data_IF_138948168381
#
_entry.id   IF_138948168381
#
_cell.length_a   1.000
_cell.length_b   1.000
_cell.length_c   1.000
_cell.angle_alpha   90.00
_cell.angle_beta   90.00
_cell.angle_gamma   90.00
#
_symmetry.space_group_name_H-M   'P 1'
#
loop_
_entity.id
_entity.type
_entity.pdbx_description
1 polymer ?
#
# COMPACT_ATOMS: atom_id res chain seq x y z
N UNK A 1 -21.17 0.37 -1.62
CA UNK A 1 -20.59 -0.22 -2.12
C UNK A 1 -21.11 -1.66 -2.50
N UNK A 2 -22.14 -1.84 -2.17
CA UNK A 2 -23.13 -3.69 -2.37
C UNK A 2 -22.25 -3.89 -4.02
N UNK A 3 -23.23 -3.25 -4.98
CA UNK A 3 -22.94 -3.35 -6.23
C UNK A 3 -21.66 -3.51 -7.24
N UNK A 4 -21.08 -2.82 -6.50
CA UNK A 4 -19.29 -3.23 -7.08
C UNK A 4 -18.70 -4.29 -6.71
N UNK A 5 -19.06 -5.01 -5.44
CA UNK A 5 -18.71 -6.00 -4.71
C UNK A 5 -17.98 -7.29 -5.21
N UNK A 6 -19.20 -7.64 -5.80
CA UNK A 6 -18.88 -9.28 -6.66
C UNK A 6 -18.47 -9.24 -7.87
N UNK A 7 -18.22 -7.81 -8.42
CA UNK A 7 -16.96 -7.87 -9.66
C UNK A 7 -15.52 -7.75 -9.08
N UNK A 8 -15.30 -7.06 -7.98
CA UNK A 8 -13.67 -6.86 -7.59
C UNK A 8 -13.69 -8.43 -7.13
N UNK A 9 -14.76 -9.30 -6.64
CA UNK A 9 -14.18 -10.30 -5.73
C UNK A 9 -13.92 -11.40 -7.13
N UNK A 10 -14.59 -11.19 -8.28
CA UNK A 10 -14.31 -12.03 -9.40
C UNK A 10 -13.04 -11.82 -9.78
N UNK A 11 -12.94 -10.35 -9.99
CA UNK A 11 -10.92 -9.88 -10.66
C UNK A 11 -10.56 -10.31 -9.64
N UNK A 12 -10.67 -9.95 -8.33
CA UNK A 12 -9.20 -10.75 -7.62
C UNK A 12 -9.04 -12.05 -7.38
N UNK A 13 -10.31 -13.19 -7.89
CA UNK A 13 -9.72 -14.50 -8.39
C UNK A 13 -9.39 -14.40 -9.45
N UNK A 14 -9.82 -13.92 -10.40
CA UNK A 14 -9.06 -13.84 -12.27
C UNK A 14 -7.11 -13.82 -11.79
N UNK A 15 -7.28 -12.69 -11.07
CA UNK A 15 -5.78 -12.00 -10.72
C UNK A 15 -4.86 -13.30 -10.26
N UNK A 16 -5.60 -14.05 -8.77
CA UNK A 16 -4.89 -15.34 -8.45
C UNK A 16 -5.10 -16.97 -9.06
N UNK A 17 -5.61 -16.57 -9.99
CA UNK A 17 -6.08 -17.81 -10.67
C UNK A 17 -4.73 -18.82 -11.62
N UNK A 18 -3.62 -18.35 -11.20
CA UNK A 18 -2.29 -19.07 -11.57
C UNK A 18 -1.47 -19.63 -10.15
N UNK A 19 -2.51 -19.53 -9.27
CA UNK A 19 -2.54 -20.59 -8.23
C UNK A 19 -1.15 -19.69 -6.85
N UNK A 20 -0.99 -19.84 -5.76
CA UNK A 20 -0.58 -19.65 -4.65
C UNK A 20 1.21 -19.30 -4.87
N UNK A 21 2.00 -18.47 -4.68
CA UNK A 21 3.60 -18.47 -4.65
C UNK A 21 4.08 -18.57 -5.65
N UNK A 22 3.54 -17.78 -6.96
CA UNK A 22 3.79 -18.28 -8.54
C UNK A 22 3.74 -16.28 -8.81
N UNK A 23 4.43 -16.27 -10.13
CA UNK A 23 4.26 -15.07 -10.70
C UNK A 23 3.03 -14.75 -10.91
N UNK A 24 2.51 -13.11 -10.37
CA UNK A 24 1.45 -12.33 -10.79
C UNK A 24 1.11 -12.11 -12.44
N UNK A 25 -0.36 -12.62 -12.88
CA UNK A 25 -0.07 -12.32 -14.48
C UNK A 25 -0.74 -10.55 -14.20
N UNK A 26 0.33 -9.91 -14.45
CA UNK A 26 0.57 -8.37 -14.65
C UNK A 26 -1.23 -7.98 -14.73
N UNK A 27 -1.49 -8.01 -16.15
CA UNK A 27 -2.70 -7.55 -16.66
C UNK A 27 -4.04 -7.82 -16.34
N UNK A 28 -4.30 -9.49 -15.36
CA UNK A 28 -5.45 -9.38 -14.74
C UNK A 28 -5.25 -9.09 -13.21
N UNK A 29 -3.78 -8.81 -12.57
CA UNK A 29 -3.73 -7.95 -11.18
C UNK A 29 -4.20 -6.81 -11.49
N UNK A 30 -3.68 -6.11 -12.59
CA UNK A 30 -4.26 -4.37 -12.70
C UNK A 30 -5.40 -4.24 -12.63
N UNK A 31 -5.81 -5.39 -13.59
CA UNK A 31 -7.64 -5.27 -13.89
C UNK A 31 -7.93 -5.45 -12.63
N UNK A 32 -8.40 -5.70 -11.63
CA UNK A 32 -8.41 -6.43 -10.19
C UNK A 32 -8.27 -5.32 -9.80
N UNK A 33 -7.09 -4.23 -9.27
CA UNK A 33 -6.92 -3.33 -8.63
C UNK A 33 -7.20 -2.32 -9.33
N UNK A 34 -7.85 -1.92 -10.40
CA UNK A 34 -8.44 -1.08 -11.35
C UNK A 34 -9.39 -1.19 -10.75
N UNK A 35 -10.50 -2.51 -10.16
CA UNK A 35 -12.00 -2.42 -10.26
C UNK A 35 -12.00 -2.24 -8.50
N UNK A 36 -10.90 -2.95 -7.83
CA UNK A 36 -11.13 -2.72 -6.85
C UNK A 36 -11.18 -1.92 -5.74
N UNK A 37 -10.56 -1.34 -6.06
CA UNK A 37 -9.69 0.16 -5.27
C UNK A 37 -10.24 1.68 -5.07
N UNK A 38 -11.14 1.60 -6.27
CA UNK A 38 -12.74 2.56 -6.00
C UNK A 38 -13.04 3.03 -5.21
N UNK A 39 -13.63 1.22 -5.16
CA UNK A 39 -14.80 0.96 -4.55
C UNK A 39 -14.43 0.77 -2.74
N UNK A 40 -13.11 0.62 -2.66
CA UNK A 40 -12.55 1.48 -1.24
C UNK A 40 -12.27 2.52 -0.84
N UNK A 41 -11.59 3.00 -1.69
CA UNK A 41 -11.08 4.33 -1.73
C UNK A 41 -11.75 5.90 -1.74
N UNK A 42 -13.13 5.57 -2.62
CA UNK A 42 -14.03 6.71 -2.91
C UNK A 42 -15.20 6.89 -2.15
N UNK A 43 -15.76 6.20 -1.16
CA UNK A 43 -16.23 6.36 -0.02
C UNK A 43 -15.87 7.28 1.08
N UNK A 44 -14.17 6.10 1.57
CA UNK A 44 -13.79 7.01 2.49
C UNK A 44 -13.05 8.18 1.83
N UNK A 45 -12.97 8.84 1.02
CA UNK A 45 -12.40 9.84 0.14
C UNK A 45 -13.97 10.84 -0.03
N UNK A 46 -15.05 10.58 -0.17
CA UNK A 46 -16.25 11.11 -0.06
C UNK A 46 -16.63 11.65 0.99
N UNK A 47 -16.66 10.91 1.89
CA UNK A 47 -16.83 11.75 3.42
C UNK A 47 -15.74 12.15 4.50
N UNK A 48 -14.58 12.25 3.55
CA UNK A 48 -13.78 13.16 4.32
C UNK A 48 -12.99 12.71 5.30
N UNK A 49 -13.03 11.19 5.03
CA UNK A 49 -12.29 10.06 6.13
C UNK A 49 -10.88 9.58 5.62
N UNK A 50 -9.49 9.86 6.79
CA UNK A 50 -8.46 9.47 6.52
C UNK A 50 -8.69 7.56 6.11
N UNK A 51 -7.20 7.48 5.13
CA UNK A 51 -7.39 5.98 4.41
C UNK A 51 -6.50 5.27 5.64
N UNK A 52 -5.88 5.54 6.61
CA UNK A 52 -4.91 4.90 7.68
C UNK A 52 -5.53 5.02 9.02
N UNK A 53 -6.60 6.33 9.53
CA UNK A 53 -7.03 6.42 11.00
C UNK A 53 -8.79 6.91 10.65
N UNK A 54 -9.66 6.42 10.79
CA UNK A 54 -11.24 6.24 10.24
C UNK A 54 -11.89 6.91 11.42
N UNK A 55 -10.89 7.83 12.03
CA UNK A 55 -11.45 8.91 13.60
C UNK A 55 -11.65 9.94 12.72
N UNK A 56 -10.24 10.31 11.99
CA UNK A 56 -10.35 11.67 11.90
C UNK A 56 -10.10 12.08 10.24
N UNK A 57 -10.15 13.18 9.74
CA UNK A 57 -9.88 13.49 8.48
C UNK A 57 -8.69 13.40 7.65
N UNK A 58 -8.35 13.22 6.78
CA UNK A 58 -6.70 13.38 5.74
C UNK A 58 -5.79 14.17 6.68
N UNK A 59 -4.74 14.10 7.21
CA UNK A 59 -3.84 14.81 7.62
C UNK A 59 -3.99 15.34 8.74
N UNK A 60 -5.00 14.53 9.64
CA UNK A 60 -4.66 15.34 11.36
C UNK A 60 -4.62 13.49 12.23
N UNK A 61 -3.96 12.57 11.07
CA UNK A 61 -4.51 11.28 11.59
C UNK A 61 -2.84 11.44 12.82
N UNK A 62 -2.09 12.56 12.71
CA UNK A 62 -0.78 12.77 13.67
C UNK A 62 -1.55 13.02 15.41
N UNK A 63 -2.83 13.33 15.38
CA UNK A 63 -3.31 13.48 16.81
C UNK A 63 -3.40 12.50 17.03
N UNK A 64 -4.07 11.39 17.29
CA UNK A 64 -4.35 10.52 17.96
C UNK A 64 -2.59 9.24 18.18
N UNK A 65 -1.56 9.78 17.08
CA UNK A 65 -0.49 8.73 17.22
C UNK A 65 0.29 9.77 18.71
N UNK A 66 1.02 9.06 18.91
CA UNK A 66 1.90 10.02 20.11
C UNK A 66 3.67 9.57 18.88
N UNK A 67 3.41 10.02 17.74
CA UNK A 67 4.60 9.82 17.00
C UNK A 67 4.39 10.93 16.08
N UNK A 68 4.92 12.36 16.28
CA UNK A 68 5.37 13.63 15.20
C UNK A 68 6.42 13.25 14.70
N UNK A 69 6.48 12.41 13.67
CA UNK A 69 7.51 12.47 12.81
C UNK A 69 8.28 13.61 12.22
N UNK A 70 7.87 14.80 12.72
CA UNK A 70 8.19 16.37 12.25
C UNK A 70 8.15 16.95 10.59
N UNK A 71 9.03 17.64 10.44
CA UNK A 71 9.47 18.27 8.66
C UNK A 71 10.90 17.15 8.29
N UNK A 72 9.98 15.41 8.19
CA UNK A 72 11.50 14.98 7.77
C UNK A 72 11.90 15.36 6.24
N UNK A 73 11.05 15.73 5.36
CA UNK A 73 11.45 16.33 4.28
C UNK A 73 12.08 17.39 4.41
N UNK A 74 12.23 18.67 5.20
CA UNK A 74 12.93 19.51 5.09
C UNK A 74 14.46 18.82 5.68
N UNK A 75 14.51 18.05 6.66
CA UNK A 75 15.63 18.12 7.68
C UNK A 75 16.12 17.33 6.49
N UNK A 76 16.01 16.21 6.01
CA UNK A 76 16.90 14.90 5.00
C UNK A 76 17.32 15.65 3.73
N UNK A 77 16.67 17.07 3.53
CA UNK A 77 16.53 17.86 2.35
C UNK A 77 17.91 18.92 2.56
N UNK A 78 17.91 19.02 4.05
CA UNK A 78 18.94 20.20 4.35
C UNK A 78 20.78 19.55 3.52
N UNK A 79 21.36 20.63 3.32
CA UNK A 79 22.54 20.84 2.77
C UNK A 79 23.85 19.97 3.59
N UNK A 80 23.34 19.87 4.96
CA UNK A 80 24.37 19.91 5.72
C UNK A 80 24.12 18.37 5.99
N UNK A 81 23.17 18.29 6.48
CA UNK A 81 22.33 16.51 6.17
C UNK A 81 22.91 15.71 5.35
N UNK A 82 22.58 16.51 4.05
CA UNK A 82 23.23 15.49 2.77
C UNK A 82 24.45 15.40 2.82
N UNK A 83 25.31 16.20 3.21
CA UNK A 83 26.94 16.47 2.54
C UNK A 83 27.48 14.84 3.93
N UNK A 84 26.64 14.99 5.09
CA UNK A 84 27.05 14.18 6.45
C UNK A 84 26.17 12.37 6.01
N UNK A 85 25.75 12.82 5.22
CA UNK A 85 25.25 11.42 4.34
C UNK A 85 25.67 10.59 3.74
N UNK A 86 26.41 11.82 2.66
CA UNK A 86 27.26 11.61 1.63
C UNK A 86 26.28 11.37 0.77
N UNK A 87 24.94 11.90 0.32
CA UNK A 87 24.08 11.65 -0.47
C UNK A 87 23.93 13.14 -1.06
N UNK A 88 23.45 13.30 -2.63
CA UNK A 88 23.27 14.48 -3.44
C UNK A 88 21.97 14.42 -4.13
N UNK A 89 21.14 13.74 -3.73
CA UNK A 89 19.51 13.48 -4.19
C UNK A 89 18.89 13.98 -3.49
N UNK A 90 18.13 14.63 -3.97
CA UNK A 90 16.59 15.19 -3.32
C UNK A 90 15.38 13.96 -2.69
N UNK A 91 15.48 14.25 -1.51
CA UNK A 91 14.89 12.95 -0.54
C UNK A 91 12.97 13.06 -0.65
N UNK A 92 12.53 12.61 -1.46
CA UNK A 92 10.71 11.76 -1.40
C UNK A 92 10.35 10.94 -0.28
N UNK A 93 9.35 11.21 0.08
CA UNK A 93 8.42 9.90 0.74
C UNK A 93 8.33 8.99 0.32
N UNK A 94 7.90 8.74 -1.05
CA UNK A 94 7.13 8.09 -1.94
C UNK A 94 7.69 8.01 -3.02
N UNK A 95 8.32 6.77 -3.77
CA UNK A 95 8.18 7.06 -5.49
C UNK A 95 7.26 6.58 -6.27
N UNK A 96 6.87 7.17 -6.76
CA UNK A 96 5.65 6.71 -7.72
C UNK A 96 5.98 5.79 -8.60
N UNK A 97 7.39 5.71 -9.32
CA UNK A 97 7.80 4.42 -10.05
C UNK A 97 7.90 3.43 -9.56
N UNK A 98 8.45 3.11 -8.16
CA UNK A 98 8.29 1.90 -7.89
C UNK A 98 6.75 1.80 -7.63
N UNK A 99 5.80 2.31 -6.84
CA UNK A 99 4.56 2.16 -6.64
C UNK A 99 4.29 1.35 -7.84
N UNK A 100 4.16 2.03 -9.04
CA UNK A 100 3.49 1.39 -10.40
C UNK A 100 3.92 0.41 -10.59
N UNK A 101 5.29 -0.20 -10.59
CA UNK A 101 6.38 -1.32 -10.94
C UNK A 101 5.58 -2.52 -9.60
N UNK A 102 5.11 -2.37 -8.25
CA UNK A 102 4.40 -3.35 -7.94
C UNK A 102 3.20 -3.18 -7.50
N UNK A 103 2.40 -2.67 -8.42
CA UNK A 103 0.66 -2.24 -8.45
C UNK A 103 0.08 -3.59 -8.40
N UNK A 104 1.10 -4.40 -9.22
CA UNK A 104 0.02 -5.50 -9.62
C UNK A 104 0.20 -6.72 -8.35
N UNK A 105 1.07 -6.34 -7.12
CA UNK A 105 1.38 -7.08 -6.23
C UNK A 105 0.35 -7.06 -5.19
N UNK A 106 -0.65 -5.64 -5.19
CA UNK A 106 -1.55 -5.15 -4.66
C UNK A 106 -2.69 -6.27 -4.03
N UNK A 107 -2.88 -6.82 -5.47
CA UNK A 107 -4.29 -8.09 -5.43
C UNK A 107 -3.84 -9.11 -5.39
N UNK A 108 -2.91 -9.82 -5.77
CA UNK A 108 -2.39 -10.86 -5.45
C UNK A 108 -2.07 -11.58 -4.24
N UNK A 109 -2.60 -12.69 -4.19
CA UNK A 109 -2.47 -13.24 -2.63
C UNK A 109 -0.90 -13.59 -2.62
N UNK A 110 -0.55 -13.50 -1.36
CA UNK A 110 1.12 -13.05 -0.85
C UNK A 110 0.52 -14.11 0.52
N UNK A 111 -0.53 -14.48 0.89
CA UNK A 111 -0.79 -14.96 2.62
C UNK A 111 0.02 -16.34 1.99
N UNK A 112 0.26 -17.31 1.27
CA UNK A 112 0.68 -18.26 1.30
C UNK A 112 2.04 -18.41 1.60
N UNK A 113 2.84 -16.80 1.42
CA UNK A 113 4.67 -17.20 2.04
C UNK A 113 4.09 -17.16 3.84
N UNK A 114 3.16 -16.28 3.95
CA UNK A 114 2.98 -16.15 5.73
C UNK A 114 2.66 -17.71 6.22
N UNK A 115 1.87 -18.31 5.68
CA UNK A 115 1.59 -19.65 5.82
C UNK A 115 3.03 -20.48 5.81
N UNK A 116 3.81 -20.66 4.76
CA UNK A 116 4.85 -21.40 4.81
C UNK A 116 5.82 -21.05 6.09
N UNK A 117 5.79 -19.76 6.34
CA UNK A 117 6.62 -19.82 7.14
C UNK A 117 6.12 -19.99 8.61
N UNK A 118 5.35 -19.77 9.12
CA UNK A 118 4.12 -19.89 10.05
C UNK A 118 4.38 -21.94 10.38
N UNK A 119 4.27 -22.47 9.41
CA UNK A 119 4.16 -23.85 9.54
C UNK A 119 5.92 -24.39 9.69
N UNK A 120 6.82 -23.64 9.47
CA UNK A 120 8.25 -23.53 9.67
C UNK A 120 8.62 -22.91 11.56
N UNK A 121 7.31 -22.30 11.84
CA UNK A 121 7.50 -21.93 13.52
C UNK A 121 8.14 -20.62 13.40
N UNK A 122 8.09 -19.79 12.77
CA UNK A 122 8.33 -18.39 12.74
C UNK A 122 7.41 -18.05 13.42
N UNK A 123 7.44 -17.31 14.39
CA UNK A 123 6.59 -16.62 15.01
C UNK A 123 6.63 -15.06 14.77
N UNK A 124 5.01 -14.66 13.93
CA UNK A 124 4.59 -13.65 13.77
C UNK A 124 4.31 -12.71 15.15
N UNK A 125 5.19 -12.05 15.70
CA UNK A 125 4.60 -11.25 17.06
C UNK A 125 3.89 -10.32 16.75
#
# INVERSE_FOLDING_TARGET
>A
MAAGLPKCMDQLSKCNSNGPGKQPISVLCNQAVATCQPLVINPLRQRGISFFDVRVPPGDEARHYHFNSGRIDIFLNDQSVQQELHVSKTWIPNNKDVFNAFKRYIAYDTTYYVTALLDKGLKVN
#
